data_IF_029601608284
#
_entry.id   IF_029601608284
#
_cell.length_a   1.000
_cell.length_b   1.000
_cell.length_c   1.000
_cell.angle_alpha   90.00
_cell.angle_beta   90.00
_cell.angle_gamma   90.00
#
_symmetry.space_group_name_H-M   'P 1'
#
loop_
_entity.id
_entity.type
_entity.pdbx_description
1 polymer ?
#
# COMPACT_ATOMS: atom_id res chain seq x y z
N UNK A 1 -19.04 -0.87 18.67
CA UNK A 1 -18.78 -0.49 16.84
C UNK A 1 -19.70 -0.29 16.13
N UNK A 2 -21.29 -0.59 16.46
CA UNK A 2 -22.13 -0.20 15.69
C UNK A 2 -23.09 1.41 15.60
N UNK A 3 -22.36 2.12 17.13
CA UNK A 3 -22.79 3.51 16.97
C UNK A 3 -21.18 4.40 16.13
N UNK A 4 -20.41 3.74 15.91
CA UNK A 4 -19.13 4.56 15.51
C UNK A 4 -19.31 4.53 13.74
N UNK A 5 -19.64 3.31 13.54
CA UNK A 5 -20.10 2.40 12.03
C UNK A 5 -21.34 2.92 11.02
N UNK A 6 -22.72 3.19 12.05
CA UNK A 6 -24.10 2.91 11.87
C UNK A 6 -24.26 4.49 11.90
N UNK A 7 -23.72 5.63 12.79
CA UNK A 7 -24.36 6.72 12.75
C UNK A 7 -24.93 7.38 11.58
N UNK A 8 -25.48 8.40 11.52
CA UNK A 8 -25.45 9.32 10.83
C UNK A 8 -24.41 9.75 9.70
N UNK A 9 -25.01 9.16 8.52
CA UNK A 9 -23.43 9.30 7.38
C UNK A 9 -23.40 10.84 6.79
N UNK A 10 -22.56 11.36 7.65
CA UNK A 10 -22.20 12.97 6.88
C UNK A 10 -21.14 12.85 6.51
N UNK A 11 -21.04 14.12 5.81
CA UNK A 11 -19.27 14.02 4.91
C UNK A 11 -18.56 14.12 6.15
N UNK A 12 -18.63 14.75 7.17
CA UNK A 12 -17.43 15.15 8.33
C UNK A 12 -17.49 13.91 9.41
N UNK A 13 -18.50 13.08 9.75
CA UNK A 13 -18.20 11.96 10.08
C UNK A 13 -17.98 11.12 9.17
N UNK A 14 -17.97 10.78 7.79
CA UNK A 14 -16.34 9.82 7.53
C UNK A 14 -15.54 10.26 6.69
N UNK A 15 -15.28 11.82 6.93
CA UNK A 15 -13.94 11.93 6.77
C UNK A 15 -13.31 11.58 8.30
N UNK A 16 -13.76 12.03 9.85
CA UNK A 16 -13.06 12.11 10.81
C UNK A 16 -12.93 10.58 11.07
N UNK A 17 -13.60 9.88 10.58
CA UNK A 17 -13.57 8.20 10.50
C UNK A 17 -12.02 7.72 9.84
N UNK A 18 -12.03 8.22 8.52
CA UNK A 18 -10.89 7.70 7.16
C UNK A 18 -9.97 8.71 8.14
N UNK A 19 -9.95 10.32 9.27
CA UNK A 19 -8.57 10.95 9.15
C UNK A 19 -7.31 10.32 9.38
N UNK A 20 -7.43 9.53 10.40
CA UNK A 20 -6.34 8.63 11.14
C UNK A 20 -5.89 7.50 10.29
N UNK A 21 -6.44 7.06 9.25
CA UNK A 21 -5.74 6.29 8.54
C UNK A 21 -5.38 6.62 7.28
N UNK A 22 -5.83 7.90 7.02
CA UNK A 22 -5.26 8.66 5.98
C UNK A 22 -3.46 9.24 6.63
N UNK A 23 -3.55 9.74 7.34
CA UNK A 23 -2.44 10.31 8.56
C UNK A 23 -1.20 9.04 8.85
N UNK A 24 -1.95 8.00 9.45
CA UNK A 24 -1.45 6.89 8.99
C UNK A 24 -0.22 6.07 8.22
N UNK A 25 -1.18 6.46 6.98
CA UNK A 25 -0.33 6.46 5.45
C UNK A 25 0.38 6.64 4.89
N UNK A 26 0.22 8.32 5.29
CA UNK A 26 1.27 9.41 4.69
C UNK A 26 2.47 9.43 5.79
N UNK A 27 2.02 9.07 7.14
CA UNK A 27 3.20 8.85 7.84
C UNK A 27 4.07 8.07 7.84
N UNK A 28 3.52 6.53 7.07
CA UNK A 28 4.22 5.44 6.96
C UNK A 28 5.24 5.38 5.61
N UNK A 29 4.49 6.55 4.61
CA UNK A 29 5.30 6.55 3.10
C UNK A 29 6.55 8.12 3.47
N UNK A 30 6.22 8.72 4.38
CA UNK A 30 7.61 9.57 4.97
C UNK A 30 8.54 8.63 5.54
N UNK A 31 7.92 7.91 6.64
CA UNK A 31 9.12 6.92 7.17
C UNK A 31 9.63 6.11 6.40
N UNK A 32 9.14 4.94 5.44
CA UNK A 32 10.22 4.74 4.46
C UNK A 32 11.06 5.32 3.90
N UNK A 33 10.46 6.50 3.11
CA UNK A 33 11.87 7.56 2.72
C UNK A 33 12.41 8.22 3.38
N UNK A 34 12.83 8.51 4.90
CA UNK A 34 13.64 8.26 5.64
C UNK A 34 14.49 7.57 6.26
N UNK A 35 13.93 6.41 5.69
CA UNK A 35 14.72 5.32 6.33
C UNK A 35 15.79 5.02 5.39
N UNK A 36 15.37 4.89 4.12
CA UNK A 36 16.17 4.56 2.87
C UNK A 36 17.44 5.79 2.30
N UNK A 37 17.00 6.77 3.60
CA UNK A 37 17.91 7.85 2.96
C UNK A 37 18.48 8.00 4.20
N UNK A 38 18.73 7.50 5.44
CA UNK A 38 19.31 7.13 6.61
C UNK A 38 19.84 5.88 6.32
N UNK A 39 20.08 4.71 5.78
CA UNK A 39 20.59 3.58 5.29
C UNK A 39 21.68 3.93 4.10
N UNK A 40 21.15 4.96 2.79
CA UNK A 40 22.20 5.27 2.53
C UNK A 40 23.61 6.09 3.15
N UNK A 41 23.09 6.82 3.66
CA UNK A 41 23.59 8.23 4.38
C UNK A 41 24.81 7.55 5.39
N UNK A 42 24.36 6.57 5.97
CA UNK A 42 25.31 6.33 7.21
C UNK A 42 25.77 4.61 6.58
N UNK A 43 25.12 3.43 6.28
CA UNK A 43 25.95 2.15 5.72
C UNK A 43 26.63 2.96 4.08
N UNK A 44 26.37 3.99 3.83
CA UNK A 44 27.09 3.49 2.32
C UNK A 44 26.41 2.98 1.05
N UNK A 45 26.55 3.02 -0.28
CA UNK A 45 26.21 2.57 -1.79
C UNK A 45 26.08 1.02 -1.28
N UNK A 46 26.96 0.51 -0.86
CA UNK A 46 27.23 -1.11 -1.19
C UNK A 46 25.94 -1.74 -0.40
N UNK A 47 25.25 -0.99 0.76
CA UNK A 47 24.70 -1.53 2.08
C UNK A 47 23.36 -1.33 1.24
N UNK A 48 22.76 -0.41 0.65
CA UNK A 48 21.90 0.26 -0.29
C UNK A 48 21.32 -0.51 -1.53
N UNK A 49 22.41 -0.66 -2.11
CA UNK A 49 22.83 -1.95 -2.92
C UNK A 49 22.21 -3.52 -2.89
N UNK A 50 22.79 -3.93 -1.92
CA UNK A 50 22.48 -5.05 -1.35
C UNK A 50 20.34 -4.98 -0.59
N UNK A 51 20.32 -4.10 -0.06
CA UNK A 51 19.15 -3.55 0.03
C UNK A 51 17.99 -3.99 -0.96
N UNK A 52 18.34 -3.30 -1.96
CA UNK A 52 17.31 -3.05 -3.22
C UNK A 52 17.26 -4.46 -4.21
N UNK A 53 18.58 -5.14 -3.47
CA UNK A 53 18.48 -6.37 -4.32
C UNK A 53 17.50 -7.40 -3.61
N UNK A 54 17.42 -7.56 -2.68
CA UNK A 54 16.42 -8.47 -1.96
C UNK A 54 15.44 -8.51 -1.74
N UNK A 55 15.32 -6.52 -1.82
CA UNK A 55 13.83 -6.12 -1.92
C UNK A 55 12.68 -6.64 -2.36
N UNK A 56 12.48 -7.42 -3.47
CA UNK A 56 11.35 -7.77 -3.80
C UNK A 56 10.88 -9.09 -3.65
N UNK A 57 11.90 -10.05 -2.49
CA UNK A 57 11.17 -10.92 -1.78
C UNK A 57 10.78 -10.17 -0.96
N UNK A 58 10.64 -9.07 -0.11
CA UNK A 58 10.56 -8.36 0.86
C UNK A 58 9.07 -8.01 0.12
N UNK A 59 9.12 -7.29 -0.71
CA UNK A 59 7.84 -7.07 -1.40
C UNK A 59 6.56 -7.99 -1.75
N UNK A 60 6.84 -9.19 -1.95
CA UNK A 60 5.99 -10.58 -1.97
C UNK A 60 5.56 -10.87 -0.63
N UNK A 61 6.00 -10.54 0.28
CA UNK A 61 5.90 -10.58 1.56
C UNK A 61 4.67 -9.80 2.21
N UNK A 62 4.81 -8.39 1.62
CA UNK A 62 3.78 -6.99 2.29
C UNK A 62 2.90 -7.44 1.12
N UNK A 63 2.72 -8.04 0.01
CA UNK A 63 1.92 -8.37 -0.97
C UNK A 63 0.65 -8.82 -0.62
N UNK A 64 1.23 -10.67 -0.61
CA UNK A 64 0.36 -11.18 0.52
C UNK A 64 -0.01 -10.65 1.93
N UNK A 65 1.04 -10.32 2.71
CA UNK A 65 0.18 -9.23 4.21
C UNK A 65 -1.22 -8.11 3.54
N UNK A 66 -0.46 -7.51 2.58
CA UNK A 66 -1.69 -6.81 1.73
C UNK A 66 -3.14 -7.08 1.54
N UNK A 67 -2.90 -8.14 1.00
CA UNK A 67 -3.86 -9.11 0.24
C UNK A 67 -4.68 -10.00 1.49
N UNK A 68 -4.43 -10.09 2.29
CA UNK A 68 -5.03 -10.70 3.28
C UNK A 68 -5.54 -9.68 4.01
N UNK A 69 -5.29 -8.51 4.79
CA UNK A 69 -5.70 -7.65 5.40
C UNK A 69 -6.60 -7.00 4.59
N UNK A 70 -6.54 -6.12 3.62
CA UNK A 70 -7.78 -5.88 2.98
C UNK A 70 -8.82 -7.12 2.23
N UNK A 71 -8.23 -8.23 1.33
CA UNK A 71 -9.33 -8.89 1.73
C UNK A 71 -10.01 -9.32 2.31
N UNK A 72 -9.53 -9.84 4.14
CA UNK A 72 -9.83 -10.20 5.00
C UNK A 72 -11.37 -9.18 5.61
N UNK A 73 -10.94 -8.27 5.45
CA UNK A 73 -11.34 -6.49 6.23
C UNK A 73 -12.92 -6.77 5.52
N UNK A 74 -12.63 -6.96 3.99
CA UNK A 74 -14.14 -7.08 2.82
C UNK A 74 -15.10 -7.89 4.08
N UNK A 75 -14.55 -9.12 3.82
CA UNK A 75 -15.30 -10.43 4.50
C UNK A 75 -15.85 -9.51 5.60
N UNK A 76 -14.73 -9.73 6.68
CA UNK A 76 -15.55 -9.66 8.50
C UNK A 76 -16.21 -8.17 8.53
N UNK A 77 -15.65 -7.42 7.52
CA UNK A 77 -17.47 -6.01 7.67
C UNK A 77 -18.08 -6.32 6.90
N UNK A 78 -18.42 -7.20 5.81
CA UNK A 78 -19.59 -7.67 5.44
C UNK A 78 -20.73 -8.62 6.58
N UNK A 79 -20.16 -9.35 7.18
CA UNK A 79 -20.31 -10.33 7.94
C UNK A 79 -20.68 -9.62 9.54
N UNK A 80 -20.64 -8.38 9.27
CA UNK A 80 -20.38 -7.64 10.67
C UNK A 80 -21.84 -7.02 10.44
N UNK A 81 -22.02 -6.49 9.13
CA UNK A 81 -23.53 -5.66 8.51
C UNK A 81 -24.82 -6.71 8.27
N UNK A 82 -24.06 -8.09 8.08
CA UNK A 82 -25.36 -9.13 8.34
C UNK A 82 -25.39 -9.66 9.26
N UNK A 83 -25.11 -9.22 10.39
CA UNK A 83 -25.27 -9.27 11.84
C UNK A 83 -24.52 -10.38 12.18
N UNK A 84 -23.88 -11.54 11.64
CA UNK A 84 -23.15 -12.53 11.69
C UNK A 84 -22.01 -12.25 12.68
N UNK A 85 -22.17 -11.67 13.52
CA UNK A 85 -20.66 -11.37 14.55
C UNK A 85 -19.77 -12.57 14.96
N UNK A 86 -20.97 -14.35 15.23
CA UNK A 86 -19.91 -15.14 15.12
C UNK A 86 -19.14 -15.45 13.51
N UNK A 87 -19.62 -15.16 12.77
CA UNK A 87 -18.95 -15.53 11.09
C UNK A 87 -17.62 -14.73 11.08
N UNK A 88 -17.85 -13.37 11.64
CA UNK A 88 -16.67 -12.31 11.63
C UNK A 88 -15.84 -12.50 12.41
N UNK A 89 -16.07 -13.17 13.87
CA UNK A 89 -14.98 -13.48 14.69
C UNK A 89 -14.28 -14.78 14.26
N UNK A 90 -15.31 -15.67 13.71
CA UNK A 90 -14.30 -17.01 12.78
C UNK A 90 -13.09 -16.46 11.74
N UNK A 91 -13.97 -15.35 10.69
CA UNK A 91 -12.86 -14.63 10.03
C UNK A 91 -11.81 -14.07 10.32
N UNK A 92 -12.05 -13.47 11.23
CA UNK A 92 -10.92 -12.35 11.83
C UNK A 92 -9.31 -13.71 12.11
N UNK A 93 -10.28 -14.66 13.19
CA UNK A 93 -9.08 -15.58 13.90
C UNK A 93 -8.33 -16.29 12.66
N UNK A 94 -8.99 -16.88 11.60
CA UNK A 94 -8.79 -17.85 10.58
C UNK A 94 -7.95 -16.84 9.70
N UNK A 95 -8.01 -15.93 8.76
CA UNK A 95 -6.84 -14.44 8.45
C UNK A 95 -5.88 -14.41 8.94
N UNK A 96 -6.09 -14.30 10.62
CA UNK A 96 -4.65 -14.01 11.30
C UNK A 96 -4.21 -15.26 11.27
N UNK A 97 -4.84 -17.12 11.39
CA UNK A 97 -3.58 -17.92 11.69
C UNK A 97 -3.56 -18.27 10.40
N UNK A 98 -4.05 -17.39 9.44
CA UNK A 98 -3.32 -18.06 7.66
C UNK A 98 -2.00 -17.16 7.84
N UNK A 99 -2.25 -15.87 8.03
CA UNK A 99 -1.08 -14.71 7.74
C UNK A 99 0.15 -15.42 7.95
N UNK A 100 0.33 -15.91 9.65
CA UNK A 100 1.04 -16.68 10.94
C UNK A 100 1.62 -17.49 9.74
N UNK A 101 0.68 -18.35 9.13
CA UNK A 101 1.07 -19.53 8.44
C UNK A 101 2.01 -19.74 7.23
N UNK A 102 1.52 -18.06 6.58
CA UNK A 102 1.74 -18.12 5.43
C UNK A 102 3.76 -17.07 5.35
N UNK A 103 3.21 -16.29 6.65
CA UNK A 103 4.83 -16.06 7.13
C UNK A 103 5.66 -17.22 7.51
N UNK A 104 5.46 -17.98 8.23
CA UNK A 104 6.31 -19.14 8.70
C UNK A 104 7.08 -19.49 7.48
N UNK A 105 5.89 -20.27 6.28
CA UNK A 105 6.52 -21.07 4.93
C UNK A 105 7.18 -20.18 4.34
N UNK A 106 7.12 -18.77 4.12
CA UNK A 106 7.90 -17.77 3.38
C UNK A 106 9.33 -17.39 4.32
N UNK A 107 9.21 -17.51 5.83
CA UNK A 107 10.50 -17.52 6.35
C UNK A 107 11.44 -18.29 6.65
N UNK A 108 10.75 -19.72 6.18
CA UNK A 108 11.50 -21.13 6.03
C UNK A 108 11.99 -21.28 5.04
N UNK A 109 11.20 -21.34 3.83
CA UNK A 109 11.44 -20.82 2.58
C UNK A 109 12.89 -20.05 1.95
N UNK A 110 13.14 -18.99 2.39
CA UNK A 110 13.65 -18.07 2.77
C UNK A 110 15.50 -17.90 3.28
N UNK A 111 14.92 -18.84 4.41
CA UNK A 111 16.32 -19.53 4.93
C UNK A 111 16.97 -20.54 4.50
N UNK A 112 16.05 -21.40 4.01
CA UNK A 112 16.63 -22.43 3.28
C UNK A 112 17.28 -21.96 2.15
N UNK A 113 16.62 -21.10 1.42
CA UNK A 113 17.36 -20.59 0.00
C UNK A 113 17.77 -19.53 0.19
N UNK A 114 18.33 -18.67 1.02
CA UNK A 114 18.78 -17.44 1.28
C UNK A 114 20.24 -16.97 -0.15
N UNK A 115 20.57 -18.08 -0.19
CA UNK A 115 22.12 -17.76 -1.79
C UNK A 115 21.61 -18.11 -2.66
N UNK A 116 20.57 -19.37 -3.18
CA UNK A 116 20.00 -18.73 -4.52
C UNK A 116 19.30 -17.86 -4.54
N UNK A 117 18.56 -17.38 -3.81
CA UNK A 117 17.55 -16.29 -4.42
C UNK A 117 18.27 -15.04 -4.28
N UNK A 118 19.51 -15.01 -3.01
CA UNK A 118 20.23 -13.13 -3.31
C UNK A 118 20.80 -13.72 -5.00
N UNK A 119 21.65 -14.79 -5.52
CA UNK A 119 22.38 -14.82 -5.98
C UNK A 119 21.04 -14.63 -7.35
N UNK A 120 20.21 -15.55 -7.70
CA UNK A 120 18.67 -15.44 -8.62
C UNK A 120 18.73 -13.38 -8.93
N UNK A 121 18.57 -12.98 -8.00
CA UNK A 121 18.30 -11.74 -7.94
C UNK A 121 19.86 -10.72 -8.18
N UNK A 122 20.28 -10.76 -8.42
CA UNK A 122 21.80 -10.40 -9.20
C UNK A 122 22.82 -10.15 -8.28
N UNK A 123 23.14 -10.90 -6.95
CA UNK A 123 24.16 -10.56 -6.33
C UNK A 123 25.24 -10.93 -6.47
N UNK A 124 26.10 -9.87 -6.52
CA UNK A 124 27.92 -10.21 -7.10
C UNK A 124 28.01 -10.58 -5.95
N UNK A 125 29.31 -11.60 -5.57
CA UNK A 125 30.07 -11.63 -4.56
C UNK A 125 30.78 -10.75 -3.67
N UNK A 126 30.99 -9.29 -3.75
CA UNK A 126 30.76 -8.61 -2.67
C UNK A 126 29.31 -8.05 -2.02
N UNK A 127 28.97 -8.08 -2.79
CA UNK A 127 27.21 -7.78 -1.68
C UNK A 127 26.53 -9.07 -1.14
N UNK A 128 26.60 -10.33 -1.77
CA UNK A 128 26.17 -11.08 -1.53
C UNK A 128 26.17 -11.87 -0.15
N UNK A 129 27.19 -11.79 1.26
CA UNK A 129 27.31 -11.44 2.39
C UNK A 129 26.17 -10.67 3.25
N UNK A 130 26.17 -9.41 2.52
CA UNK A 130 25.17 -8.27 2.94
C UNK A 130 23.76 -8.82 2.60
N UNK A 131 23.59 -9.25 1.43
CA UNK A 131 22.03 -9.55 0.42
C UNK A 131 21.50 -10.90 1.60
N UNK A 132 22.70 -11.87 2.03
CA UNK A 132 22.12 -12.79 3.07
C UNK A 132 21.61 -12.57 4.30
N UNK A 133 22.84 -11.59 5.15
CA UNK A 133 22.51 -10.83 6.16
C UNK A 133 21.30 -9.77 6.38
N UNK A 134 20.83 -9.22 5.92
CA UNK A 134 19.72 -8.16 5.57
C UNK A 134 19.01 -9.09 5.20
N UNK A 135 18.29 -10.16 4.64
CA UNK A 135 17.51 -10.40 3.66
C UNK A 135 16.74 -12.21 5.15
N UNK A 136 18.11 -12.35 5.65
CA UNK A 136 18.09 -13.42 6.73
C UNK A 136 17.39 -13.23 7.81
N UNK A 137 17.92 -11.66 7.97
CA UNK A 137 17.24 -11.05 9.60
C UNK A 137 16.20 -10.25 9.23
N UNK A 138 15.68 -9.85 7.86
CA UNK A 138 14.83 -9.12 7.83
C UNK A 138 13.46 -10.13 7.81
N UNK A 139 13.94 -11.79 7.34
CA UNK A 139 12.77 -12.84 6.83
C UNK A 139 12.56 -13.63 8.64
N UNK A 140 13.16 -13.36 9.80
CA UNK A 140 13.20 -13.86 10.77
C UNK A 140 12.06 -12.78 11.41
N UNK A 141 11.23 -11.70 11.29
CA UNK A 141 10.49 -10.59 10.94
C UNK A 141 9.39 -10.95 10.59
N UNK A 142 9.04 -11.70 9.66
CA UNK A 142 7.94 -12.12 8.27
C UNK A 142 6.88 -12.34 9.50
N UNK A 143 6.79 -13.06 10.04
CA UNK A 143 5.56 -13.14 11.10
C UNK A 143 4.94 -11.52 11.54
N UNK A 144 6.15 -10.93 12.14
CA UNK A 144 5.48 -9.34 12.39
C UNK A 144 5.23 -8.48 11.92
N UNK A 145 5.69 -8.46 10.42
CA UNK A 145 5.44 -7.42 9.41
C UNK A 145 3.88 -8.44 8.61
N UNK A 146 3.73 -9.25 8.30
CA UNK A 146 2.34 -9.65 8.04
C UNK A 146 1.20 -9.64 8.98
N UNK A 147 1.23 -9.99 10.41
CA UNK A 147 0.56 -9.26 11.44
C UNK A 147 0.59 -7.79 11.45
N UNK A 148 1.36 -6.73 11.64
CA UNK A 148 1.06 -5.64 11.43
C UNK A 148 0.26 -5.16 10.16
N UNK A 149 0.36 -5.51 8.62
CA UNK A 149 -0.04 -5.42 7.81
C UNK A 149 -1.70 -5.44 8.15
N UNK A 150 -1.81 -6.46 8.81
CA UNK A 150 -3.23 -7.89 8.89
C UNK A 150 -4.03 -6.42 9.88
N UNK A 151 -3.20 -6.03 11.25
CA UNK A 151 -3.98 -5.42 12.14
C UNK A 151 -4.34 -4.31 11.66
N UNK A 152 -3.24 -3.46 10.75
CA UNK A 152 -3.60 -2.14 10.14
C UNK A 152 -5.06 -1.75 9.53
N UNK A 153 -5.34 -3.03 8.87
CA UNK A 153 -6.26 -2.99 8.50
C UNK A 153 -7.79 -3.31 9.29
N UNK A 154 -7.35 -4.57 9.94
CA UNK A 154 -8.53 -5.24 10.83
C UNK A 154 -8.71 -4.18 12.13
N UNK A 155 -8.24 -3.50 12.50
CA UNK A 155 -8.07 -2.63 13.87
C UNK A 155 -9.03 -1.29 13.16
N UNK A 156 -9.02 -1.13 12.34
CA UNK A 156 -9.98 0.34 11.14
C UNK A 156 -11.31 -0.63 11.28
N UNK A 157 -11.58 -2.00 10.47
CA UNK A 157 -13.04 -2.45 11.08
C UNK A 157 -12.99 -2.57 12.00
N UNK A 158 -12.46 -3.04 13.22
CA UNK A 158 -12.53 -2.68 14.77
C UNK A 158 -13.67 -1.61 15.15
N UNK A 159 -13.37 -0.85 14.45
CA UNK A 159 -14.03 0.61 14.93
C UNK A 159 -12.63 1.66 15.79
N UNK A 160 -11.82 1.32 15.58
CA UNK A 160 -10.15 1.66 16.21
C UNK A 160 -9.10 2.48 15.04
N UNK A 161 -9.83 3.11 14.27
CA UNK A 161 -8.57 3.82 13.78
C UNK A 161 -7.58 4.96 13.99
N UNK A 162 -7.80 5.08 15.36
CA UNK A 162 -7.32 5.83 16.07
C UNK A 162 -6.03 5.07 16.61
N UNK A 163 -6.30 3.73 17.46
CA UNK A 163 -5.51 2.98 17.52
C UNK A 163 -4.64 2.32 16.93
N UNK A 164 -4.83 2.13 15.59
CA UNK A 164 -3.97 1.59 14.23
C UNK A 164 -2.98 2.61 13.75
N UNK A 165 -3.43 3.96 13.95
CA UNK A 165 -2.64 5.02 13.71
C UNK A 165 -1.82 5.03 15.06
N UNK A 166 -2.07 5.13 16.34
CA UNK A 166 -1.06 5.18 17.60
C UNK A 166 -0.38 4.52 17.24
N UNK A 167 -0.28 3.07 17.01
CA UNK A 167 0.76 1.76 16.96
C UNK A 167 1.87 2.30 16.04
N UNK A 168 0.98 2.12 14.68
CA UNK A 168 1.53 2.10 13.33
C UNK A 168 2.53 3.65 13.58
N UNK A 169 2.46 4.33 13.67
CA UNK A 169 2.89 5.70 14.26
C UNK A 169 4.08 5.74 15.20
N UNK A 170 3.28 5.18 16.00
CA UNK A 170 4.97 4.45 17.53
C UNK A 170 5.96 3.64 16.97
N UNK A 171 5.16 2.73 16.16
CA UNK A 171 6.35 1.83 15.49
C UNK A 171 7.14 2.59 15.14
N UNK A 172 6.63 3.37 13.92
CA UNK A 172 7.75 3.78 13.08
C UNK A 172 8.93 5.03 13.80
N UNK A 173 8.27 5.62 14.18
CA UNK A 173 9.12 6.46 15.35
C UNK A 173 10.40 5.28 15.82
N UNK A 174 10.02 4.19 16.87
CA UNK A 174 10.98 3.42 17.25
C UNK A 174 11.71 2.90 16.60
N UNK A 175 11.73 2.43 14.72
CA UNK A 175 12.15 2.10 14.24
C UNK A 175 13.37 2.84 13.93
N UNK A 176 13.03 4.51 13.41
CA UNK A 176 13.89 5.48 13.54
C UNK A 176 15.00 5.89 14.40
N UNK A 177 14.60 5.54 15.85
CA UNK A 177 15.46 5.57 16.81
C UNK A 177 16.25 4.52 17.52
N UNK A 178 15.38 3.31 16.35
CA UNK A 178 16.70 1.86 16.53
C UNK A 178 17.54 2.05 15.79
N UNK A 179 17.15 2.73 14.27
CA UNK A 179 18.34 2.41 13.26
C UNK A 179 19.48 3.51 13.61
N UNK A 180 18.89 4.68 14.34
CA UNK A 180 20.28 5.04 14.87
C UNK A 180 21.02 4.66 15.62
N UNK A 181 20.30 4.14 16.78
CA UNK A 181 21.32 3.41 18.02
C UNK A 181 21.78 2.01 17.53
N UNK A 182 21.34 1.70 16.46
CA UNK A 182 22.03 0.45 16.15
C UNK A 182 23.05 0.32 15.10
N UNK A 183 23.08 0.79 14.13
CA UNK A 183 23.97 1.64 13.21
C UNK A 183 24.56 2.37 13.21
N UNK A 184 24.60 3.53 14.59
CA UNK A 184 25.84 4.70 14.56
C UNK A 184 26.23 4.02 15.96
N UNK A 185 26.09 3.80 17.54
CA UNK A 185 26.57 3.60 18.48
C UNK A 185 27.00 2.33 18.62
N UNK A 186 26.38 1.34 18.04
CA UNK A 186 26.38 -0.42 17.73
C UNK A 186 26.97 -0.63 16.83
N UNK A 187 26.89 0.04 15.94
CA UNK A 187 28.02 0.05 14.65
C UNK A 187 27.71 -1.59 13.92
N UNK A 188 25.97 -2.16 14.30
CA UNK A 188 25.40 -3.46 13.45
C UNK A 188 25.59 -3.58 11.76
N UNK A 189 25.92 -2.50 11.38
CA UNK A 189 25.45 -2.52 10.03
C UNK A 189 24.31 -2.46 9.31
N UNK A 190 24.43 -3.56 8.10
CA UNK A 190 22.86 -3.82 7.13
C UNK A 190 22.18 -4.46 8.40
N UNK A 191 22.72 -5.42 9.22
CA UNK A 191 22.03 -6.35 10.03
C UNK A 191 21.24 -5.09 10.98
N UNK A 192 21.53 -4.10 11.65
CA UNK A 192 21.05 -3.08 12.74
C UNK A 192 20.03 -2.82 12.00
N UNK A 193 19.94 -2.28 10.55
CA UNK A 193 18.76 -1.74 9.90
C UNK A 193 17.78 -2.82 10.02
N UNK A 194 17.42 -4.51 9.59
CA UNK A 194 16.80 -4.69 9.36
C UNK A 194 16.54 -5.72 10.73
N UNK A 195 17.23 -5.10 11.81
CA UNK A 195 16.75 -5.96 13.06
C UNK A 195 15.89 -4.91 13.51
N UNK A 196 15.90 -3.34 13.21
CA UNK A 196 15.24 -1.84 13.95
C UNK A 196 14.28 -2.16 12.94
N UNK A 197 14.04 -2.16 11.76
CA UNK A 197 12.41 -2.80 11.60
C UNK A 197 11.63 -3.76 11.67
N UNK A 198 12.19 -4.67 12.08
CA UNK A 198 11.64 -6.33 12.19
C UNK A 198 11.41 -6.01 13.37
N UNK A 199 11.84 -5.50 14.48
CA UNK A 199 11.67 -5.39 15.86
C UNK A 199 10.80 -3.56 16.19
N UNK A 200 10.82 -2.84 15.38
CA UNK A 200 9.41 -2.00 15.23
C UNK A 200 8.25 -2.33 14.99
N UNK A 201 8.46 -3.50 13.60
CA UNK A 201 7.25 -4.01 13.54
C UNK A 201 6.26 -5.10 14.26
N UNK A 202 7.23 -5.82 15.35
CA UNK A 202 6.83 -6.10 16.33
C UNK A 202 5.74 -5.58 17.22
N UNK A 203 6.17 -4.20 17.48
CA UNK A 203 4.86 -3.04 18.37
C UNK A 203 3.46 -3.63 17.97
N UNK A 204 3.59 -3.23 16.81
CA UNK A 204 1.77 -3.10 16.16
C UNK A 204 1.33 -4.65 16.04
N UNK A 205 2.47 -5.44 15.97
CA UNK A 205 2.10 -7.00 16.15
C UNK A 205 1.58 -7.51 17.10
N UNK A 206 2.02 -7.21 18.32
CA UNK A 206 2.03 -7.71 19.44
C UNK A 206 1.29 -7.52 20.17
N UNK A 207 0.70 -5.70 19.96
CA UNK A 207 -0.24 -5.29 20.27
C UNK A 207 -1.77 -5.50 19.60
N UNK A 208 -1.48 -5.77 18.78
CA UNK A 208 -3.07 -6.44 17.90
C UNK A 208 -3.59 -7.78 18.39
N UNK A 209 -2.38 -8.53 18.24
CA UNK A 209 -2.66 -9.75 19.24
C UNK A 209 -3.26 -9.60 20.74
N UNK A 210 -2.55 -8.81 21.58
CA UNK A 210 -3.05 -8.51 22.55
C UNK A 210 -4.61 -7.35 22.48
N UNK A 211 -4.91 -7.03 21.77
CA UNK A 211 -5.98 -6.36 21.73
C UNK A 211 -6.97 -7.26 21.55
N UNK A 212 -7.46 -8.04 20.14
CA UNK A 212 -8.47 -8.73 19.83
C UNK A 212 -8.28 -10.17 20.91
N UNK A 213 -7.21 -10.22 21.75
CA UNK A 213 -6.95 -11.41 22.83
C UNK A 213 -8.14 -10.94 23.96
N UNK A 214 -7.73 -9.91 24.56
CA UNK A 214 -8.12 -9.08 26.12
C UNK A 214 -9.21 -8.65 25.69
N UNK A 215 -10.01 -8.09 24.52
CA UNK A 215 -10.94 -7.32 23.81
C UNK A 215 -12.30 -8.21 24.26
N UNK A 216 -13.18 -7.16 25.08
CA UNK A 216 -14.80 -8.04 25.53
C UNK A 216 -15.89 -7.05 24.09
N UNK A 217 -15.32 -6.84 23.07
CA UNK A 217 -16.22 -6.57 22.41
C UNK A 217 -16.49 -7.43 20.90
N UNK A 218 -16.95 -6.57 19.89
CA UNK A 218 -17.75 -7.51 18.83
C UNK A 218 -16.84 -8.44 17.87
N UNK A 219 -15.23 -7.77 17.67
CA UNK A 219 -14.49 -8.60 16.76
C UNK A 219 -13.40 -9.57 17.85
N UNK A 220 -13.07 -10.14 18.27
CA UNK A 220 -12.00 -10.81 19.30
C UNK A 220 -11.87 -12.36 18.50
N UNK A 221 -10.57 -13.05 19.05
CA UNK A 221 -10.60 -14.03 18.90
C UNK A 221 -11.74 -14.91 19.39
N UNK A 222 -11.97 -16.01 18.27
CA UNK A 222 -12.46 -17.36 19.28
C UNK A 222 -12.32 -18.57 18.20
N UNK A 223 -12.64 -19.19 18.57
CA UNK A 223 -12.41 -21.41 18.22
C UNK A 223 -13.09 -20.67 16.46
N UNK A 224 -12.53 -21.19 15.43
CA UNK A 224 -13.29 -20.92 14.32
C UNK A 224 -13.10 -22.31 13.63
N UNK A 225 -13.58 -22.39 13.21
CA UNK A 225 -13.74 -23.67 12.12
C UNK A 225 -13.14 -23.49 10.70
N UNK A 226 -12.04 -24.46 9.89
CA UNK A 226 -11.27 -23.71 8.49
C UNK A 226 -11.97 -23.65 7.29
N UNK A 227 -12.59 -22.67 6.96
CA UNK A 227 -13.06 -22.28 5.44
C UNK A 227 -12.02 -22.07 4.36
N UNK A 228 -11.81 -23.01 3.84
CA UNK A 228 -10.55 -22.84 2.67
C UNK A 228 -11.65 -21.75 1.47
N UNK A 229 -12.84 -21.76 1.43
CA UNK A 229 -13.55 -21.05 0.08
C UNK A 229 -13.65 -19.79 0.94
N UNK A 230 -13.58 -19.47 2.62
CA UNK A 230 -13.43 -17.97 2.78
C UNK A 230 -12.25 -17.67 2.58
N UNK A 231 -10.72 -18.31 2.74
CA UNK A 231 -9.49 -18.09 2.51
C UNK A 231 -9.54 -17.58 1.01
N UNK A 232 -10.31 -18.08 0.17
CA UNK A 232 -9.53 -18.04 -1.20
C UNK A 232 -10.59 -17.05 -1.78
N UNK A 233 -11.31 -16.66 -1.22
CA UNK A 233 -12.77 -15.38 -1.15
C UNK A 233 -12.06 -14.87 -0.55
N UNK A 234 -11.00 -14.46 0.21
CA UNK A 234 -10.41 -13.57 1.01
C UNK A 234 -8.96 -12.67 -0.41
N UNK A 235 -8.64 -14.03 -0.47
CA UNK A 235 -7.17 -13.73 -1.50
C UNK A 235 -7.47 -13.23 -2.60
N UNK A 236 -8.57 -13.77 -3.44
CA UNK A 236 -9.07 -13.45 -4.57
C UNK A 236 -9.65 -11.86 -4.53
N UNK A 237 -10.26 -11.36 -3.18
CA UNK A 237 -11.08 -10.10 -3.01
C UNK A 237 -9.90 -9.14 -2.75
N UNK A 238 -8.67 -9.25 -2.34
CA UNK A 238 -7.62 -8.72 -1.96
C UNK A 238 -6.41 -8.84 -3.21
N UNK A 239 -6.91 -9.86 -4.01
CA UNK A 239 -5.90 -9.79 -4.94
C UNK A 239 -5.20 -8.24 -6.08
N UNK A 240 -5.86 -7.27 -5.60
CA UNK A 240 -6.03 -5.68 -6.67
C UNK A 240 -4.43 -5.46 -5.23
N UNK A 241 -4.62 -5.17 -4.32
CA UNK A 241 -3.18 -4.92 -3.13
C UNK A 241 -2.19 -5.42 -3.58
N UNK A 242 -2.32 -6.85 -3.84
CA UNK A 242 -0.90 -7.65 -4.19
C UNK A 242 -0.63 -7.52 -5.60
N UNK A 243 -1.20 -7.35 -6.61
CA UNK A 243 -1.00 -7.02 -7.92
C UNK A 243 -0.51 -5.52 -7.53
N UNK A 244 -0.71 -4.41 -7.06
CA UNK A 244 -0.25 -3.14 -6.98
C UNK A 244 1.02 -3.15 -6.45
N UNK A 245 1.22 -4.13 -5.10
CA UNK A 245 2.54 -3.99 -5.14
C UNK A 245 3.82 -4.89 -5.80
N UNK A 246 3.58 -5.66 -6.62
CA UNK A 246 4.06 -6.56 -7.01
C UNK A 246 4.64 -5.66 -8.36
N UNK A 247 3.70 -4.91 -8.87
CA UNK A 247 4.02 -4.26 -10.62
C UNK A 247 4.88 -2.84 -9.88
N UNK A 248 4.86 -2.64 -8.80
CA UNK A 248 5.89 -1.49 -8.28
C UNK A 248 7.19 -1.42 -8.67
N UNK A 249 7.55 -2.86 -8.45
CA UNK A 249 9.12 -3.05 -8.38
C UNK A 249 9.43 -3.54 -10.22
N UNK A 250 8.72 -3.47 -10.84
CA UNK A 250 8.48 -3.95 -12.65
C UNK A 250 8.59 -2.51 -13.11
N UNK A 251 7.59 -1.92 -12.75
CA UNK A 251 8.02 -0.55 -12.83
C UNK A 251 8.91 0.40 -12.78
N UNK A 252 9.68 0.25 -11.39
CA UNK A 252 10.36 1.29 -11.13
C UNK A 252 11.40 0.62 -12.18
N UNK A 253 11.83 -0.52 -12.07
CA UNK A 253 12.80 -1.34 -13.11
C UNK A 253 12.44 -0.53 -14.70
N UNK A 254 11.18 -0.81 -15.48
CA UNK A 254 10.98 -0.12 -16.67
C UNK A 254 11.78 1.37 -16.77
N UNK A 255 10.81 1.94 -15.57
CA UNK A 255 11.47 3.71 -15.84
C UNK A 255 12.83 3.26 -15.68
N UNK A 256 13.68 3.16 -14.76
CA UNK A 256 14.96 3.14 -15.01
C UNK A 256 15.72 3.08 -16.14
N UNK A 257 15.59 1.88 -17.04
CA UNK A 257 15.87 1.38 -18.16
C UNK A 257 15.98 2.31 -18.92
N UNK A 258 14.44 3.00 -19.35
CA UNK A 258 14.01 3.73 -20.30
C UNK A 258 14.59 5.25 -20.05
N UNK A 259 14.65 5.93 -18.90
CA UNK A 259 15.41 6.94 -18.18
C UNK A 259 17.13 6.71 -18.35
N UNK A 260 17.45 5.86 -18.36
CA UNK A 260 19.04 5.79 -18.55
C UNK A 260 19.21 5.75 -20.04
N UNK A 261 18.18 5.33 -20.54
CA UNK A 261 18.83 5.71 -22.48
C UNK A 261 17.98 6.86 -23.17
N UNK A 262 17.59 7.55 -22.11
CA UNK A 262 16.87 9.04 -22.41
C UNK A 262 17.87 10.27 -22.47
N UNK A 263 18.26 9.80 -20.76
CA UNK A 263 18.76 11.01 -20.14
C UNK A 263 20.04 10.65 -19.31
N UNK A 264 20.33 9.34 -19.39
CA UNK A 264 21.19 8.71 -18.50
C UNK A 264 21.22 8.75 -17.18
N UNK A 265 22.38 8.79 -16.22
CA UNK A 265 22.05 9.36 -14.83
C UNK A 265 21.15 9.87 -14.41
N UNK A 266 21.10 11.33 -14.69
CA UNK A 266 20.39 12.37 -13.96
C UNK A 266 19.02 11.67 -14.36
N UNK A 267 18.38 11.18 -15.61
CA UNK A 267 17.16 10.92 -15.93
C UNK A 267 16.83 9.78 -14.98
N UNK A 268 17.54 8.88 -14.41
CA UNK A 268 17.47 7.76 -13.36
C UNK A 268 17.06 8.87 -12.14
N UNK A 269 17.64 9.51 -11.66
CA UNK A 269 17.88 10.52 -10.73
C UNK A 269 16.76 11.03 -10.78
N UNK A 270 16.04 11.81 -11.68
CA UNK A 270 14.85 12.74 -11.65
C UNK A 270 13.80 11.72 -11.47
N UNK A 271 13.36 10.63 -12.55
CA UNK A 271 12.25 9.49 -12.28
C UNK A 271 12.07 9.21 -10.45
N UNK A 272 12.99 9.31 -10.24
CA UNK A 272 13.40 8.31 -9.21
C UNK A 272 12.68 9.40 -7.73
N UNK A 273 12.73 10.39 -7.94
CA UNK A 273 12.47 11.73 -7.35
C UNK A 273 10.58 11.70 -7.85
N UNK A 274 10.36 11.56 -8.81
CA UNK A 274 9.00 11.48 -9.46
C UNK A 274 8.35 10.12 -8.35
N UNK A 275 8.81 9.69 -8.46
CA UNK A 275 8.27 7.95 -8.44
C UNK A 275 8.51 8.27 -6.66
N UNK A 276 8.89 8.94 -5.64
CA UNK A 276 8.76 9.36 -4.71
C UNK A 276 7.50 10.16 -3.80
N UNK A 277 7.60 11.22 -4.76
CA UNK A 277 6.43 11.84 -4.55
C UNK A 277 5.21 11.24 -4.85
N UNK A 278 5.15 10.41 -6.00
CA UNK A 278 3.59 9.62 -6.69
C UNK A 278 3.43 8.70 -5.28
N UNK A 279 4.57 8.03 -4.75
CA UNK A 279 4.42 7.17 -3.16
C UNK A 279 3.55 7.89 -2.33
N UNK A 280 4.17 8.99 -1.96
CA UNK A 280 3.89 10.18 -0.95
C UNK A 280 2.12 10.39 -1.29
N UNK A 281 1.60 10.59 -2.03
CA UNK A 281 0.70 11.32 -2.61
C UNK A 281 -0.52 10.30 -3.36
N UNK A 282 -0.36 9.22 -3.23
CA UNK A 282 -1.31 7.92 -3.42
C UNK A 282 -1.10 6.95 -2.12
N UNK A 283 -0.30 7.47 -1.23
CA UNK A 283 -0.39 7.25 0.52
C UNK A 283 -1.43 7.51 0.89
N UNK A 284 -2.17 9.15 0.43
CA UNK A 284 -3.51 9.92 0.76
C UNK A 284 -4.43 9.03 0.36
N UNK A 285 -4.33 8.61 -0.95
CA UNK A 285 -5.34 7.89 -1.36
C UNK A 285 -5.94 6.56 -0.94
N UNK A 286 -4.83 5.92 -0.92
CA UNK A 286 -4.69 4.40 0.29
C UNK A 286 -5.79 4.33 1.21
N UNK A 287 -4.83 5.86 2.17
CA UNK A 287 -5.33 5.85 3.54
C UNK A 287 -7.15 6.03 3.70
N UNK A 288 -7.12 6.77 2.66
CA UNK A 288 -8.75 7.13 2.80
C UNK A 288 -9.49 5.86 2.56
N UNK A 289 -9.15 5.11 1.60
CA UNK A 289 -9.61 4.19 1.01
C UNK A 289 -10.00 3.04 2.12
N UNK A 290 -8.97 2.85 2.41
CA UNK A 290 -8.66 1.92 3.67
C UNK A 290 -9.69 2.37 5.03
N UNK A 291 -9.41 3.59 5.03
CA UNK A 291 -10.88 4.01 6.01
C UNK A 291 -11.77 4.32 5.77
N UNK A 292 -12.17 4.05 4.74
CA UNK A 292 -13.52 3.87 4.23
C UNK A 292 -14.42 2.53 4.22
N UNK A 293 -13.18 1.62 4.10
CA UNK A 293 -13.44 0.25 3.67
C UNK A 293 -14.18 -0.44 4.62
N UNK A 294 -14.14 -0.53 5.40
CA UNK A 294 -15.22 -1.32 6.66
C UNK A 294 -16.31 -0.33 6.76
N UNK A 295 -16.60 0.82 6.58
CA UNK A 295 -18.09 1.41 6.92
C UNK A 295 -18.47 1.03 5.28
N UNK A 296 -18.33 0.77 4.14
CA UNK A 296 -18.99 0.11 2.70
C UNK A 296 -19.35 -1.38 2.89
N UNK A 297 -18.16 -1.93 3.35
CA UNK A 297 -18.59 -3.17 3.69
C UNK A 297 -19.77 -3.53 4.89
N UNK A 298 -19.53 -3.12 5.70
CA UNK A 298 -20.67 -2.72 6.96
C UNK A 298 -22.22 -2.37 6.57
N UNK A 299 -22.16 -1.42 5.39
CA UNK A 299 -23.32 -0.89 4.74
C UNK A 299 -23.83 -1.93 3.53
N UNK A 300 -22.97 -2.72 2.89
CA UNK A 300 -22.87 -3.46 1.37
C UNK A 300 -23.82 -4.67 2.64
N UNK A 301 -23.50 -5.17 3.36
CA UNK A 301 -23.76 -6.80 4.48
C UNK A 301 -24.92 -6.44 5.20
N UNK A 302 -25.40 -5.22 5.51
CA UNK A 302 -26.76 -4.71 6.23
C UNK A 302 -27.74 -4.75 5.14
N UNK A 303 -27.01 -4.73 3.86
CA UNK A 303 -28.51 -4.02 2.78
C UNK A 303 -28.86 -2.57 2.39
N UNK A 304 -27.93 -1.66 3.33
CA UNK A 304 -28.68 -0.43 3.29
C UNK A 304 -27.83 0.40 2.29
N UNK A 305 -28.85 0.25 0.86
CA UNK A 305 -28.43 0.88 -0.52
C UNK A 305 -28.34 2.48 -0.29
N UNK A 306 -29.29 2.91 0.59
CA UNK A 306 -29.20 4.59 0.62
C UNK A 306 -28.03 5.30 1.02
N UNK A 307 -27.33 4.44 2.43
CA UNK A 307 -26.39 4.78 2.80
C UNK A 307 -25.33 4.44 2.11
N UNK A 308 -25.25 3.34 1.17
CA UNK A 308 -24.42 3.24 0.52
C UNK A 308 -23.92 4.30 -0.95
N UNK A 309 -25.29 4.42 -1.43
CA UNK A 309 -25.34 5.35 -2.32
C UNK A 309 -24.74 6.83 -1.68
N UNK A 310 -25.23 7.03 -0.37
CA UNK A 310 -24.50 8.77 -0.04
C UNK A 310 -23.08 8.31 -0.08
N UNK A 311 -22.59 7.22 1.26
CA UNK A 311 -20.94 6.96 1.08
C UNK A 311 -20.39 6.92 0.00
N UNK A 312 -21.06 6.60 -1.53
CA UNK A 312 -20.42 6.44 -2.73
C UNK A 312 -20.23 8.11 -3.11
N UNK A 313 -20.83 8.53 -3.20
CA UNK A 313 -20.98 10.02 -3.30
C UNK A 313 -20.33 11.33 -2.66
N UNK A 314 -20.36 10.90 -1.72
CA UNK A 314 -19.47 12.19 -0.70
C UNK A 314 -17.66 11.46 -0.97
N UNK A 315 -17.72 9.97 -0.75
CA UNK A 315 -16.33 9.84 -1.25
C UNK A 315 -15.36 10.17 -2.93
N UNK A 316 -16.29 9.75 -3.58
CA UNK A 316 -16.14 10.40 -5.35
C UNK A 316 -15.69 11.64 -4.79
N UNK A 317 -16.89 12.33 -4.14
CA UNK A 317 -16.82 14.22 -4.25
C UNK A 317 -15.36 14.85 -3.46
N UNK A 318 -15.15 13.79 -2.53
CA UNK A 318 -14.24 14.46 -1.34
C UNK A 318 -12.89 14.03 -2.49
N UNK A 319 -12.59 13.10 -3.32
CA UNK A 319 -11.36 12.50 -3.98
C UNK A 319 -11.35 13.06 -5.06
N UNK A 320 -12.21 13.70 -5.29
CA UNK A 320 -12.40 14.78 -6.89
C UNK A 320 -11.59 16.25 -6.60
N UNK A 321 -12.48 16.46 -5.03
CA UNK A 321 -12.01 17.83 -4.57
C UNK A 321 -10.22 17.77 -4.02
N UNK A 322 -10.19 16.81 -2.95
CA UNK A 322 -8.84 16.63 -2.55
C UNK A 322 -7.67 16.17 -3.76
N UNK A 323 -8.07 15.90 -4.99
CA UNK A 323 -7.54 15.63 -6.31
C UNK A 323 -6.71 16.34 -7.18
N UNK A 324 -8.08 17.52 -7.24
CA UNK A 324 -7.71 18.97 -7.56
C UNK A 324 -6.80 19.66 -6.93
N UNK A 325 -6.85 19.83 -5.48
CA UNK A 325 -6.04 20.55 -4.69
C UNK A 325 -4.70 19.92 -4.60
N UNK A 326 -4.15 18.55 -4.84
CA UNK A 326 -3.10 17.78 -4.32
C UNK A 326 -2.39 18.51 -6.46
N UNK A 327 -2.96 17.96 -6.96
CA UNK A 327 -2.14 18.58 -8.38
C UNK A 327 -1.86 19.99 -8.44
N UNK A 328 -3.05 21.07 -8.04
CA UNK A 328 -2.52 22.38 -7.94
C UNK A 328 -1.25 22.53 -7.05
N UNK A 329 -1.38 22.18 -5.95
CA UNK A 329 -0.48 22.40 -5.20
C UNK A 329 1.13 21.68 -5.49
N UNK A 330 1.05 20.37 -6.33
CA UNK A 330 1.76 19.64 -7.06
C UNK A 330 2.69 20.43 -7.64
N UNK A 331 1.91 20.91 -9.12
CA UNK A 331 2.55 21.59 -9.99
C UNK A 331 3.45 22.89 -9.55
N UNK A 332 2.52 23.64 -8.62
CA UNK A 332 2.92 25.23 -8.13
C UNK A 332 4.30 24.92 -6.99
N UNK A 333 4.27 23.77 -6.15
CA UNK A 333 5.06 23.48 -5.39
C UNK A 333 6.25 22.82 -5.62
N UNK A 334 6.31 22.48 -7.18
CA UNK A 334 7.07 21.00 -7.92
C UNK A 334 8.69 21.58 -7.96
N UNK A 335 9.26 22.67 -7.99
CA UNK A 335 10.77 23.23 -7.95
C UNK A 335 10.87 23.41 -6.54
N UNK A 336 9.90 23.24 -5.58
CA UNK A 336 10.59 23.37 -4.04
C UNK A 336 10.54 21.84 -3.46
N UNK A 337 9.86 21.02 -3.88
CA UNK A 337 9.94 19.23 -3.56
C UNK A 337 10.91 19.17 -4.20
N UNK A 338 11.37 19.48 -5.65
CA UNK A 338 12.51 18.79 -6.49
C UNK A 338 13.89 19.07 -5.10
N UNK A 339 13.95 20.76 -4.72
CA UNK A 339 15.04 20.69 -4.22
C UNK A 339 15.43 20.13 -3.02
N UNK A 340 14.39 19.60 -2.45
CA UNK A 340 14.61 18.81 -1.07
C UNK A 340 15.29 17.74 -1.63
N UNK A 341 15.58 17.01 -2.56
CA UNK A 341 16.11 15.64 -2.91
C UNK A 341 17.24 15.73 -3.63
N UNK A 342 16.95 17.11 -4.64
CA UNK A 342 18.68 17.21 -4.91
C UNK A 342 19.00 18.54 -5.01
N UNK A 343 20.25 18.98 -5.39
CA UNK A 343 20.86 20.09 -5.26
C UNK A 343 21.64 19.73 -6.92
N UNK A 344 21.81 18.92 -7.56
CA UNK A 344 22.58 18.71 -9.05
C UNK A 344 21.11 19.61 -9.66
N UNK A 345 22.04 20.16 -10.50
CA UNK A 345 21.51 21.27 -11.40
C UNK A 345 20.58 20.65 -12.79
N UNK A 346 21.20 19.57 -13.52
CA UNK A 346 21.00 18.86 -14.57
C UNK A 346 19.13 17.96 -13.77
N UNK A 347 19.86 16.80 -12.71
CA UNK A 347 18.95 16.05 -12.12
C UNK A 347 17.68 17.51 -11.66
N UNK A 348 17.56 18.33 -11.17
CA UNK A 348 16.88 19.59 -10.83
C UNK A 348 16.28 20.09 -11.67
N UNK A 349 16.49 20.25 -12.87
CA UNK A 349 16.07 20.86 -14.58
C UNK A 349 15.05 20.14 -15.03
N UNK A 350 15.20 18.76 -14.89
CA UNK A 350 14.51 17.50 -15.54
C UNK A 350 13.41 17.48 -14.63
N UNK A 351 13.64 16.88 -13.36
CA UNK A 351 12.81 16.46 -12.09
C UNK A 351 11.80 17.64 -12.46
N UNK A 352 11.91 19.49 -12.21
CA UNK A 352 11.15 20.25 -12.24
C UNK A 352 10.15 20.60 -13.10
N UNK A 353 10.56 19.79 -14.89
CA UNK A 353 9.78 19.63 -16.04
C UNK A 353 8.82 18.43 -15.74
N UNK A 354 10.06 17.38 -15.92
CA UNK A 354 9.13 16.17 -15.14
C UNK A 354 7.85 15.68 -14.30
N UNK A 355 7.95 16.42 -12.74
CA UNK A 355 6.96 16.79 -11.79
C UNK A 355 5.81 17.40 -12.35
N UNK A 356 5.99 18.35 -13.25
CA UNK A 356 4.86 19.37 -13.21
C UNK A 356 3.84 18.78 -14.39
N UNK A 357 4.58 17.84 -15.47
CA UNK A 357 3.49 16.76 -16.28
C UNK A 357 3.29 15.40 -15.66
N UNK A 358 3.79 15.26 -14.79
CA UNK A 358 3.93 14.36 -13.92
C UNK A 358 2.56 13.79 -13.04
N UNK A 359 2.58 15.52 -12.28
CA UNK A 359 1.04 15.57 -11.43
C UNK A 359 0.11 16.21 -12.05
N UNK A 360 -0.23 15.74 -13.39
CA UNK A 360 -1.52 15.30 -13.76
C UNK A 360 -1.86 13.90 -13.63
N UNK A 361 -1.44 12.69 -13.15
CA UNK A 361 -1.43 11.78 -12.99
C UNK A 361 -2.60 11.50 -11.48
N UNK A 362 -2.21 13.15 -10.13
CA UNK A 362 -2.73 12.85 -9.44
C UNK A 362 -3.97 13.42 -9.06
N UNK A 363 -4.43 13.73 -10.57
CA UNK A 363 -5.80 14.03 -10.21
C UNK A 363 -6.50 12.71 -11.04
N UNK A 364 -6.09 11.97 -11.47
CA UNK A 364 -6.79 10.57 -12.29
C UNK A 364 -6.22 9.44 -11.16
N UNK A 365 -5.38 9.51 -10.83
CA UNK A 365 -4.77 8.09 -9.35
C UNK A 365 -5.72 8.12 -8.58
N UNK A 366 -6.46 9.11 -7.60
CA UNK A 366 -7.42 9.16 -6.38
C UNK A 366 -8.42 8.08 -6.57
N UNK A 367 -9.19 8.63 -8.46
CA UNK A 367 -10.45 8.33 -8.82
C UNK A 367 -10.06 6.92 -8.95
N UNK A 368 -9.02 5.98 -9.09
CA UNK A 368 -9.17 4.75 -9.63
C UNK A 368 -8.91 3.92 -8.40
N UNK A 369 -7.74 4.60 -7.53
CA UNK A 369 -7.48 3.91 -6.07
C UNK A 369 -8.91 3.64 -5.32
N UNK A 370 -9.68 4.97 -4.99
CA UNK A 370 -10.96 4.79 -4.21
C UNK A 370 -11.64 3.73 -5.05
N UNK A 371 -12.03 3.93 -6.61
CA UNK A 371 -12.57 2.87 -7.26
C UNK A 371 -12.47 1.22 -6.76
N UNK A 372 -11.21 1.27 -7.05
CA UNK A 372 -10.55 -0.19 -6.45
C UNK A 372 -11.01 -0.91 -4.98
N UNK A 373 -10.74 0.10 -4.47
CA UNK A 373 -11.01 -0.22 -2.90
C UNK A 373 -12.46 -0.09 -2.42
N UNK A 374 -13.15 0.57 -3.00
CA UNK A 374 -14.49 0.46 -3.24
C UNK A 374 -15.05 -0.77 -3.32
N UNK A 375 -14.46 -1.60 -4.65
CA UNK A 375 -14.85 -2.76 -5.39
C UNK A 375 -14.65 -3.99 -4.11
N UNK A 376 -13.79 -3.37 -3.68
CA UNK A 376 -13.27 -4.89 -2.88
C UNK A 376 -13.99 -4.83 -1.26
N UNK A 377 -14.25 -3.57 -1.05
CA UNK A 377 -15.04 -3.11 -0.08
C UNK A 377 -16.09 -3.83 0.23
N UNK A 378 -17.05 -4.15 -1.52
CA UNK A 378 -18.10 -4.70 -1.90
C UNK A 378 -18.47 -6.31 -1.89
N UNK A 379 -16.90 -6.51 -2.09
CA UNK A 379 -16.58 -8.09 -2.10
C UNK A 379 -16.84 -8.26 -3.97
N UNK A 380 -16.56 -7.55 -4.37
CA UNK A 380 -16.23 -7.46 -5.72
C UNK A 380 -14.71 -7.56 -6.18
N UNK A 381 -14.19 -8.58 -6.05
CA UNK A 381 -12.36 -8.25 -6.16
C UNK A 381 -11.70 -8.73 -7.57
N UNK A 382 -12.81 -8.99 -8.88
CA UNK A 382 -13.13 -9.25 -10.30
C UNK A 382 -12.48 -7.78 -10.57
N UNK A 383 -13.38 -6.63 -10.27
CA UNK A 383 -13.33 -5.70 -10.75
C UNK A 383 -12.50 -4.53 -9.95
N UNK A 384 -12.26 -5.04 -8.68
CA UNK A 384 -11.24 -4.25 -8.52
C UNK A 384 -9.93 -4.84 -8.78
N UNK A 385 -9.25 -6.34 -8.69
CA UNK A 385 -8.31 -6.69 -9.60
C UNK A 385 -8.01 -6.42 -11.36
N UNK A 386 -9.06 -6.64 -11.66
CA UNK A 386 -8.97 -5.60 -13.12
C UNK A 386 -8.57 -3.98 -13.39
N UNK A 387 -9.47 -3.15 -12.20
CA UNK A 387 -8.95 -1.99 -12.30
C UNK A 387 -7.29 -1.64 -12.08
N UNK A 388 -7.04 -2.20 -10.97
CA UNK A 388 -5.40 -2.56 -10.25
C UNK A 388 -4.86 -2.92 -11.53
N UNK A 389 -4.94 -4.19 -12.23
CA UNK A 389 -4.30 -4.66 -12.58
C UNK A 389 -3.79 -3.53 -14.00
N UNK A 390 -5.28 -3.34 -14.48
CA UNK A 390 -4.70 -2.52 -16.06
C UNK A 390 -3.77 -1.29 -15.17
N UNK A 391 -4.06 -0.33 -14.05
CA UNK A 391 -3.36 0.85 -13.93
C UNK A 391 -1.78 0.49 -13.52
N UNK A 392 -1.74 -0.66 -12.97
CA UNK A 392 -0.31 -0.59 -12.32
C UNK A 392 0.82 -1.63 -13.06
N UNK A 393 0.02 -2.27 -13.89
CA UNK A 393 0.98 -2.61 -15.11
C UNK A 393 0.42 -2.84 -16.31
N UNK A 394 -0.52 -3.15 -17.25
CA UNK A 394 -0.54 -2.98 -18.46
C UNK A 394 -0.68 -1.77 -18.92
N UNK A 395 -1.69 -0.67 -18.45
CA UNK A 395 -1.65 0.55 -19.21
C UNK A 395 -0.12 1.17 -19.17
N UNK A 396 0.82 1.31 -17.68
CA UNK A 396 1.87 1.88 -17.32
C UNK A 396 2.49 0.98 -18.52
N UNK A 397 2.98 -0.38 -18.28
CA UNK A 397 4.16 -0.87 -19.11
C UNK A 397 3.97 -0.59 -21.07
N UNK A 398 2.86 -0.47 -21.06
CA UNK A 398 2.56 -0.21 -22.95
C UNK A 398 2.92 1.42 -22.88
N UNK A 399 2.42 2.31 -22.36
CA UNK A 399 2.67 3.61 -22.42
C UNK A 399 3.98 3.83 -21.78
N UNK A 400 4.82 3.28 -21.25
CA UNK A 400 5.86 3.48 -21.12
C UNK A 400 6.92 2.68 -22.30
N UNK A 401 6.54 2.07 -23.39
CA UNK A 401 7.17 1.54 -23.86
C UNK A 401 6.93 2.24 -25.79
N UNK A 402 5.60 2.69 -25.91
CA UNK A 402 5.37 4.16 -26.64
C UNK A 402 5.57 5.24 -26.49
N UNK A 403 5.38 6.03 -25.63
CA UNK A 403 5.57 7.41 -25.83
C UNK A 403 6.72 8.00 -25.66
N UNK A 404 7.86 7.15 -24.69
CA UNK A 404 9.06 7.74 -25.27
C UNK A 404 9.50 7.96 -26.66
N UNK A 405 9.47 6.40 -27.67
CA UNK A 405 9.64 6.94 -29.07
C UNK A 405 9.18 7.60 -29.62
N UNK A 406 7.70 8.09 -28.80
CA UNK A 406 6.91 9.16 -30.25
C UNK A 406 7.69 10.90 -29.41
N UNK A 407 8.27 10.62 -27.71
CA UNK A 407 7.92 12.22 -27.74
C UNK A 407 9.13 12.29 -26.81
N UNK A 408 9.92 10.96 -26.84
CA UNK A 408 11.15 11.62 -26.05
C UNK A 408 11.08 11.27 -24.47
N UNK A 409 12.33 12.04 -23.99
CA UNK A 409 11.94 12.05 -22.60
C UNK A 409 10.25 12.75 -22.15
N UNK A 410 9.73 13.19 -22.68
CA UNK A 410 8.37 13.87 -21.89
C UNK A 410 7.53 13.03 -22.50
N UNK A 411 7.78 12.05 -23.42
CA UNK A 411 6.63 11.06 -23.37
C UNK A 411 6.93 9.86 -22.14
N UNK A 412 8.20 9.70 -21.39
CA UNK A 412 8.51 9.02 -20.34
C UNK A 412 7.66 9.49 -19.57
N UNK A 413 7.36 11.05 -18.96
CA UNK A 413 6.94 11.75 -17.69
C UNK A 413 5.57 11.58 -17.81
N UNK A 414 4.82 11.81 -18.74
CA UNK A 414 2.95 11.56 -19.33
C UNK A 414 3.06 9.92 -19.05
N UNK A 415 3.62 8.65 -19.00
CA UNK A 415 3.45 7.61 -19.37
C UNK A 415 2.54 7.18 -18.24
N UNK A 416 2.51 7.81 -16.83
CA UNK A 416 1.91 7.26 -16.03
C UNK A 416 0.46 7.93 -15.85
N UNK A 417 0.46 9.45 -16.21
CA UNK A 417 -1.00 10.14 -16.45
C UNK A 417 -1.78 9.31 -17.31
N UNK A 418 -1.37 9.21 -18.47
CA UNK A 418 -1.62 8.42 -19.89
C UNK A 418 -2.74 7.28 -19.74
N UNK A 419 -1.73 6.30 -18.64
CA UNK A 419 -2.12 4.87 -18.00
C UNK A 419 -2.88 5.15 -17.37
N UNK A 420 -3.27 6.40 -16.23
CA UNK A 420 -4.02 6.33 -15.18
C UNK A 420 -5.50 6.86 -15.80
N UNK A 421 -5.47 7.70 -17.01
CA UNK A 421 -7.03 8.32 -17.82
C UNK A 421 -6.91 6.88 -18.56
N UNK A 422 -6.56 6.03 -18.85
CA UNK A 422 -6.77 4.54 -19.80
C UNK A 422 -7.81 3.93 -18.73
N UNK A 423 -7.25 3.75 -17.23
CA UNK A 423 -7.72 3.39 -16.43
C UNK A 423 -9.07 3.69 -16.18
N UNK A 424 -8.87 4.97 -16.01
CA UNK A 424 -10.50 5.88 -15.19
C UNK A 424 -11.18 5.77 -16.69
N UNK A 425 -11.28 5.70 -18.02
CA UNK A 425 -12.17 4.80 -18.93
C UNK A 425 -12.66 3.77 -18.29
N UNK A 426 -12.07 2.31 -18.24
CA UNK A 426 -12.37 1.43 -17.77
C UNK A 426 -13.42 1.84 -16.63
N UNK A 427 -12.55 1.92 -15.52
CA UNK A 427 -12.85 2.62 -14.10
C UNK A 427 -14.47 3.11 -14.38
N UNK A 428 -14.86 4.48 -15.23
CA UNK A 428 -16.02 4.69 -15.24
C UNK A 428 -16.71 3.83 -16.08
N UNK A 429 -16.51 2.45 -16.78
CA UNK A 429 -17.39 1.67 -17.58
C UNK A 429 -17.84 1.06 -16.31
N UNK A 430 -17.43 0.80 -15.30
CA UNK A 430 -17.39 -0.22 -14.43
C UNK A 430 -18.86 0.15 -13.67
N UNK A 431 -18.31 1.56 -13.03
CA UNK A 431 -19.22 2.48 -12.33
C UNK A 431 -20.82 2.47 -13.12
N UNK A 432 -20.53 2.72 -14.25
CA UNK A 432 -21.71 2.99 -15.34
C UNK A 432 -22.36 1.25 -14.92
N UNK A 433 -22.18 0.22 -14.69
CA UNK A 433 -22.55 -1.08 -15.18
C UNK A 433 -23.31 -1.18 -13.36
N UNK A 434 -22.14 -0.84 -12.75
CA UNK A 434 -23.14 -1.62 -11.00
C UNK A 434 -23.36 -0.49 -9.97
N UNK A 435 -23.43 0.69 -10.42
CA UNK A 435 -24.00 1.68 -9.88
C UNK A 435 -24.69 3.10 -10.74
N UNK A 436 -24.70 2.94 -11.79
CA UNK A 436 -25.59 3.68 -12.65
C UNK A 436 -26.86 2.79 -13.27
N UNK A 437 -26.94 2.16 -13.91
CA UNK A 437 -27.45 1.10 -14.66
C UNK A 437 -28.54 0.32 -13.60
N UNK A 438 -29.91 0.54 -14.06
CA UNK A 438 -30.93 -0.65 -13.45
C UNK A 438 -30.77 -1.89 -13.43
N UNK A 439 -30.62 -2.73 -12.17
CA UNK A 439 -30.30 -3.91 -13.01
C UNK A 439 -30.35 -5.02 -11.61
N UNK A 440 -29.80 -6.24 -11.59
CA UNK A 440 -29.45 -6.92 -10.82
C UNK A 440 -27.95 -6.93 -10.10
N UNK A 441 -26.97 -6.40 -10.86
CA UNK A 441 -26.03 -5.80 -10.91
C UNK A 441 -25.58 -4.66 -10.46
N UNK A 442 -26.45 -3.93 -10.25
CA UNK A 442 -26.35 -2.67 -9.09
C UNK A 442 -26.30 -2.58 -7.70
N UNK A 443 -25.50 -1.79 -7.50
CA UNK A 443 -24.82 -2.48 -5.50
C UNK A 443 -26.05 -0.89 -5.35
N UNK A 444 -26.44 -0.23 -5.65
CA UNK A 444 -26.64 1.64 -5.22
C UNK A 444 -28.21 1.40 -5.79
#
# INVERSE_FOLDING_TARGET
MRHSINQNITPAGLLKFAAPSIIMMVFMSLYTIVDGIFISRFLGSNALSSLNIVYPVINVEIAISTMLGTGGNAIISKYLGEEKNERAREALTQFVVLALLLSLVLLLFSELFLTPISRFLGASDVLLADCRLYLGTSMLFAPACMLQAVFQSFLVTAGRPGLGLLLMTGAGIFNMILDYVLIVPCQMGIAGAALATGIGQCVPAVCGLCFFLFTRRELRFCRFTFSVKEMLDACYNGSSEMVSQLSNAVITFLFNIVMMSLAGEHGVAAITILLYGQFLFNAFYLGFSIGISPVIGFQYGAGDRVKLRKIYRISFLFVAVSSLVIVVSAVFFSPAIVTIFTKDQGTWELASVGFRLFAINFLLSGMNITSSGFFTALSNGKVSALISFCRTLIFIVISLLILPRIFGINGAWIAIPVAEFLTLLITGWMHRIYFLMPGERNYL
#
